data_IF_155229191498
#
_entry.id   IF_155229191498
#
_cell.length_a   1.000
_cell.length_b   1.000
_cell.length_c   1.000
_cell.angle_alpha   90.00
_cell.angle_beta   90.00
_cell.angle_gamma   90.00
#
_symmetry.space_group_name_H-M   'P 1'
#
loop_
_entity.id
_entity.type
_entity.pdbx_description
1 polymer ?
#
# COMPACT_ATOMS: atom_id res chain seq x y z
N UNK A 1 42.28 21.17 11.14
CA UNK A 1 40.78 20.30 10.38
C UNK A 1 40.27 19.61 11.39
N UNK A 2 39.23 20.52 11.93
CA UNK A 2 39.07 20.03 13.65
C UNK A 2 37.47 19.11 12.99
N UNK A 3 37.77 18.54 14.65
CA UNK A 3 36.79 17.27 15.21
C UNK A 3 35.25 17.85 14.90
N UNK A 4 35.44 18.95 15.71
CA UNK A 4 33.71 19.63 15.28
C UNK A 4 33.35 19.56 13.84
N UNK A 5 34.18 20.13 12.87
CA UNK A 5 33.52 20.40 11.62
C UNK A 5 33.35 19.27 11.15
N UNK A 6 34.02 17.66 11.35
CA UNK A 6 33.65 16.42 11.07
C UNK A 6 32.52 16.27 11.54
N UNK A 7 32.52 16.34 12.70
CA UNK A 7 31.02 15.36 13.40
C UNK A 7 30.35 16.79 13.02
N UNK A 8 29.98 17.85 13.04
CA UNK A 8 28.60 18.42 12.11
C UNK A 8 28.37 18.64 10.56
N UNK A 9 29.56 18.23 10.12
CA UNK A 9 28.86 17.28 8.75
C UNK A 9 28.87 16.08 8.70
N UNK A 10 28.81 15.03 9.51
CA UNK A 10 28.29 13.90 9.97
C UNK A 10 26.85 14.12 10.17
N UNK A 11 26.54 15.15 11.36
CA UNK A 11 25.46 15.17 12.16
C UNK A 11 24.62 15.66 10.95
N UNK A 12 25.22 16.15 10.07
CA UNK A 12 24.24 17.42 8.83
C UNK A 12 23.82 16.24 7.83
N UNK A 13 24.88 15.09 7.22
CA UNK A 13 24.31 14.20 6.24
C UNK A 13 23.38 13.34 7.04
N UNK A 14 23.69 12.73 8.37
CA UNK A 14 21.95 11.87 8.62
C UNK A 14 21.12 12.64 8.89
N UNK A 15 20.93 13.85 8.85
CA UNK A 15 19.86 14.93 9.47
C UNK A 15 18.96 15.05 7.67
N UNK A 16 20.27 15.24 6.32
CA UNK A 16 19.84 15.00 5.17
C UNK A 16 19.39 13.71 5.07
N UNK A 17 20.06 12.68 5.24
CA UNK A 17 19.51 11.53 4.84
C UNK A 17 18.46 10.91 5.30
N UNK A 18 17.93 11.00 6.81
CA UNK A 18 16.52 11.18 7.52
C UNK A 18 15.76 11.66 7.03
N UNK A 19 15.65 13.31 6.25
CA UNK A 19 15.12 14.45 5.69
C UNK A 19 14.14 13.48 4.01
N UNK A 20 15.22 13.45 3.19
CA UNK A 20 15.05 12.79 1.77
C UNK A 20 14.42 11.13 1.80
N UNK A 21 14.49 10.44 2.81
CA UNK A 21 14.63 9.24 3.43
C UNK A 21 12.87 9.25 4.02
N UNK A 22 12.03 10.32 4.62
CA UNK A 22 10.77 11.08 4.81
C UNK A 22 10.62 11.04 3.92
N UNK A 23 10.89 11.84 3.06
CA UNK A 23 9.98 12.15 2.01
C UNK A 23 9.70 11.48 0.33
N UNK A 24 10.74 10.64 0.24
CA UNK A 24 10.56 9.61 -0.30
C UNK A 24 9.87 8.41 0.50
N UNK A 25 9.82 8.28 1.66
CA UNK A 25 8.80 7.32 1.87
C UNK A 25 7.00 7.69 1.88
N UNK A 26 6.86 8.94 1.80
CA UNK A 26 5.66 9.87 2.05
C UNK A 26 5.08 9.94 0.45
N UNK A 27 5.62 9.94 -0.48
CA UNK A 27 5.67 9.94 -2.06
C UNK A 27 5.28 8.46 -2.09
N UNK A 28 6.00 7.17 -1.38
CA UNK A 28 6.04 5.87 -1.70
C UNK A 28 4.98 5.03 -0.94
N UNK A 29 4.13 6.13 0.06
CA UNK A 29 2.71 5.56 0.52
C UNK A 29 1.78 6.30 0.09
N UNK A 30 1.82 7.95 -0.64
CA UNK A 30 0.82 7.81 -1.86
C UNK A 30 0.50 6.64 -3.03
N UNK A 31 1.74 6.72 -3.66
CA UNK A 31 1.68 5.50 -4.50
C UNK A 31 1.15 3.94 -4.50
N UNK A 32 1.47 3.33 -3.21
CA UNK A 32 1.27 2.52 -2.67
C UNK A 32 0.09 2.14 -2.57
N UNK A 33 -1.00 2.86 -1.90
CA UNK A 33 -2.63 3.17 -1.52
C UNK A 33 -3.13 3.26 -3.05
N UNK A 34 -2.49 3.93 -3.90
CA UNK A 34 -3.17 4.17 -5.14
C UNK A 34 -3.48 3.06 -6.25
N UNK A 35 -1.65 1.89 -5.98
CA UNK A 35 -2.04 0.80 -6.78
C UNK A 35 -2.65 0.05 -6.38
N UNK A 36 -2.45 -0.14 -4.68
CA UNK A 36 -3.52 -0.96 -3.60
C UNK A 36 -4.99 -0.94 -4.23
N UNK A 37 -5.49 0.15 -4.13
CA UNK A 37 -6.98 0.22 -4.51
C UNK A 37 -7.30 0.18 -6.05
N UNK A 38 -6.35 0.31 -7.02
CA UNK A 38 -6.19 0.01 -8.25
C UNK A 38 -6.51 -1.46 -9.15
N UNK A 39 -5.32 -1.78 -8.05
CA UNK A 39 -5.62 -3.48 -8.01
C UNK A 39 -6.58 -4.17 -7.50
N UNK A 40 -7.43 -3.73 -6.33
CA UNK A 40 -8.54 -4.32 -5.60
C UNK A 40 -9.89 -3.61 -6.50
N UNK A 41 -9.74 -2.55 -6.94
CA UNK A 41 -10.96 -2.46 -7.71
C UNK A 41 -11.09 -3.11 -9.02
N UNK A 42 -9.80 -3.53 -9.85
CA UNK A 42 -10.28 -4.54 -10.65
C UNK A 42 -10.36 -5.87 -10.35
N UNK A 43 -9.84 -6.41 -9.43
CA UNK A 43 -9.76 -7.58 -9.09
C UNK A 43 -11.44 -7.99 -8.75
N UNK A 44 -12.00 -6.81 -7.78
CA UNK A 44 -13.49 -7.17 -7.67
C UNK A 44 -14.52 -6.80 -9.30
N UNK A 45 -14.16 -5.98 -9.93
CA UNK A 45 -14.57 -6.17 -11.07
C UNK A 45 -14.65 -7.21 -12.21
N UNK A 46 -13.19 -8.31 -11.95
CA UNK A 46 -13.49 -9.19 -12.65
C UNK A 46 -14.41 -10.13 -12.11
N UNK A 47 -13.97 -10.12 -10.88
CA UNK A 47 -14.93 -11.06 -10.02
C UNK A 47 -16.45 -11.14 -10.00
N UNK A 48 -17.02 -9.56 -10.18
CA UNK A 48 -18.26 -9.63 -10.06
C UNK A 48 -18.70 -9.36 -11.89
N UNK A 49 -17.51 -9.43 -12.77
CA UNK A 49 -18.38 -9.62 -14.35
C UNK A 49 -18.58 -11.44 -14.40
N UNK A 50 -17.51 -12.53 -13.86
CA UNK A 50 -17.52 -13.67 -13.68
C UNK A 50 -18.74 -14.17 -12.90
N UNK A 51 -18.98 -13.35 -11.65
CA UNK A 51 -20.15 -13.76 -11.17
C UNK A 51 -21.86 -13.42 -11.61
N UNK A 52 -21.78 -12.08 -12.04
CA UNK A 52 -22.98 -11.31 -12.47
C UNK A 52 -23.20 -11.22 -13.98
N UNK A 53 -22.73 -12.18 -15.00
CA UNK A 53 -23.43 -12.10 -16.57
C UNK A 53 -24.77 -11.65 -16.75
N UNK A 54 -25.54 -11.68 -15.87
CA UNK A 54 -27.16 -11.21 -15.90
C UNK A 54 -27.04 -10.37 -15.07
N UNK A 55 -27.61 -9.02 -14.97
CA UNK A 55 -28.39 -8.23 -14.32
C UNK A 55 -29.14 -9.39 -13.16
N UNK A 56 -29.98 -10.05 -13.48
CA UNK A 56 -30.99 -10.92 -12.82
C UNK A 56 -30.12 -11.61 -12.08
N UNK A 57 -30.35 -11.18 -10.34
CA UNK A 57 -29.52 -11.80 -9.29
C UNK A 57 -29.60 -13.01 -9.26
N UNK A 58 -30.93 -14.07 -10.07
CA UNK A 58 -31.11 -15.11 -9.46
C UNK A 58 -30.86 -16.08 -10.25
N UNK A 59 -29.87 -15.48 -11.56
CA UNK A 59 -29.00 -16.01 -12.38
C UNK A 59 -27.69 -16.23 -11.78
N UNK A 60 -27.35 -15.51 -11.14
CA UNK A 60 -25.54 -15.32 -10.68
C UNK A 60 -25.04 -16.59 -10.54
N UNK A 61 -23.72 -16.97 -11.16
CA UNK A 61 -23.10 -17.83 -11.17
C UNK A 61 -22.16 -18.10 -9.63
N UNK A 62 -22.89 -17.88 -8.81
CA UNK A 62 -21.92 -17.73 -7.45
C UNK A 62 -20.88 -18.71 -7.11
N UNK A 63 -21.45 -20.11 -7.43
CA UNK A 63 -20.33 -21.28 -7.14
C UNK A 63 -19.78 -21.58 -8.33
N UNK A 64 -19.57 -20.44 -9.67
CA UNK A 64 -18.34 -20.54 -10.47
C UNK A 64 -17.51 -19.18 -10.46
N UNK A 65 -18.04 -18.19 -9.81
CA UNK A 65 -17.49 -16.91 -9.29
C UNK A 65 -15.97 -16.97 -9.23
N UNK A 66 -14.78 -16.16 -9.51
CA UNK A 66 -14.04 -16.29 -8.99
C UNK A 66 -13.64 -15.70 -7.44
N UNK A 67 -14.15 -16.31 -6.41
CA UNK A 67 -14.55 -15.49 -4.91
C UNK A 67 -13.01 -15.52 -4.18
N UNK A 68 -11.96 -16.18 -4.87
CA UNK A 68 -10.52 -15.55 -4.41
C UNK A 68 -10.14 -14.25 -5.18
N UNK A 69 -10.68 -13.93 -6.38
CA UNK A 69 -10.72 -12.35 -6.68
C UNK A 69 -11.56 -11.35 -5.73
N UNK A 70 -13.15 -11.69 -5.70
CA UNK A 70 -13.66 -10.68 -5.17
C UNK A 70 -13.00 -10.53 -3.27
N UNK A 71 -12.63 -11.93 -2.72
CA UNK A 71 -12.11 -11.33 -1.43
C UNK A 71 -10.87 -11.20 -1.37
N UNK A 72 -9.88 -11.26 -2.16
CA UNK A 72 -8.96 -10.49 -1.82
C UNK A 72 -8.83 -8.61 -2.70
N UNK A 73 -9.19 -8.71 -3.29
CA UNK A 73 -10.03 -7.27 -4.02
C UNK A 73 -10.38 -6.32 -3.12
N UNK A 74 -11.55 -7.02 -2.15
CA UNK A 74 -12.35 -6.55 -0.62
C UNK A 74 -11.25 -6.52 0.45
N UNK A 75 -9.87 -7.21 0.43
CA UNK A 75 -8.92 -7.51 1.35
C UNK A 75 -8.20 -6.16 1.29
N UNK A 76 -7.42 -5.88 -0.60
CA UNK A 76 -7.03 -5.26 -0.86
C UNK A 76 -7.76 -3.32 -0.51
N UNK A 77 -8.93 -3.34 -0.84
CA UNK A 77 -9.81 -2.20 -0.33
C UNK A 77 -9.40 -1.65 0.72
N UNK A 78 -9.60 -2.70 2.24
CA UNK A 78 -9.79 -2.17 3.57
C UNK A 78 -8.19 -1.99 3.38
N UNK A 79 -7.42 -2.63 2.99
CA UNK A 79 -5.87 -2.19 3.19
C UNK A 79 -5.78 -1.02 2.61
N UNK A 80 -6.03 -0.33 1.61
CA UNK A 80 -5.80 1.39 1.34
C UNK A 80 -6.54 1.81 1.88
N UNK A 81 -7.95 1.70 2.55
CA UNK A 81 -8.47 2.77 4.11
C UNK A 81 -7.39 2.28 5.03
N UNK A 82 -7.09 1.18 5.65
CA UNK A 82 -6.07 1.51 6.82
C UNK A 82 -4.84 2.31 6.33
N UNK A 83 -4.47 2.75 5.11
CA UNK A 83 -3.09 3.05 5.07
C UNK A 83 -3.64 4.87 4.79
N UNK A 84 -4.96 5.20 4.32
CA UNK A 84 -5.22 6.45 4.26
C UNK A 84 -6.09 6.91 5.51
N UNK A 85 -5.99 6.09 6.80
CA UNK A 85 -6.53 6.54 8.07
C UNK A 85 -8.23 6.33 7.98
N UNK A 86 -9.08 5.70 7.21
CA UNK A 86 -10.32 5.60 6.50
C UNK A 86 -10.98 6.86 5.92
N UNK A 87 -10.04 7.89 5.94
CA UNK A 87 -10.61 8.76 5.07
C UNK A 87 -11.57 8.60 3.75
N UNK A 88 -11.10 7.93 3.31
CA UNK A 88 -11.40 7.54 1.86
C UNK A 88 -13.20 7.38 2.15
N UNK A 89 -13.39 6.36 3.22
CA UNK A 89 -14.89 6.83 3.65
C UNK A 89 -15.74 7.67 3.60
N UNK A 90 -15.06 8.95 4.26
CA UNK A 90 -15.77 10.08 4.74
C UNK A 90 -15.93 11.11 3.12
N UNK A 91 -16.88 11.40 3.11
CA UNK A 91 -17.45 11.85 1.36
C UNK A 91 -16.52 13.66 1.80
N UNK A 92 -16.49 14.21 0.67
CA UNK A 92 -15.24 15.26 0.60
C UNK A 92 -15.67 16.23 1.43
N UNK A 93 -17.23 16.47 1.60
CA UNK A 93 -17.90 18.07 2.43
C UNK A 93 -17.67 17.32 4.10
N UNK A 94 -18.08 16.28 4.34
CA UNK A 94 -17.60 15.86 5.76
C UNK A 94 -15.91 15.93 6.20
N UNK A 95 -14.89 15.78 5.06
CA UNK A 95 -13.68 15.89 5.28
C UNK A 95 -13.41 17.39 5.47
N UNK A 96 -13.88 18.39 4.86
CA UNK A 96 -14.09 20.07 4.69
C UNK A 96 -14.63 20.23 5.85
N UNK A 97 -15.96 19.87 6.44
CA UNK A 97 -16.15 20.35 8.06
C UNK A 97 -15.36 19.84 8.86
N UNK A 98 -14.72 18.62 9.14
CA UNK A 98 -13.89 18.15 9.70
C UNK A 98 -12.77 18.77 10.03
N UNK A 99 -12.36 19.68 8.83
CA UNK A 99 -10.70 20.01 8.69
C UNK A 99 -9.64 19.34 8.33
N UNK A 100 -10.17 17.97 8.13
CA UNK A 100 -9.05 16.86 7.93
C UNK A 100 -8.36 17.05 6.58
N UNK A 101 -6.79 16.73 6.73
CA UNK A 101 -6.21 16.68 5.93
C UNK A 101 -6.66 15.79 4.69
N UNK A 102 -6.16 16.03 3.32
CA UNK A 102 -6.68 15.44 2.36
C UNK A 102 -6.07 13.73 1.63
N UNK A 103 -4.70 14.01 2.38
CA UNK A 103 -3.48 13.07 2.36
C UNK A 103 -3.43 12.19 3.36
N UNK A 104 -2.79 10.74 3.21
CA UNK A 104 -2.25 10.31 4.66
C UNK A 104 -0.99 11.13 5.32
N UNK A 105 -1.07 11.14 6.88
CA UNK A 105 -0.44 11.66 7.77
C UNK A 105 1.44 11.76 6.84
N UNK A 106 1.83 12.76 6.98
CA UNK A 106 3.51 12.13 7.16
C UNK A 106 4.09 10.79 7.60
N UNK A 107 4.99 10.36 7.54
CA UNK A 107 5.32 8.88 7.97
C UNK A 107 6.23 9.73 9.39
N UNK A 108 6.70 11.15 9.42
CA UNK A 108 7.44 11.87 10.85
C UNK A 108 6.25 12.18 11.77
N UNK A 109 4.82 11.90 11.14
CA UNK A 109 4.02 12.72 12.45
C UNK A 109 2.95 11.75 12.62
N UNK A 110 3.30 10.39 12.90
CA UNK A 110 2.59 9.17 13.05
C UNK A 110 3.47 8.76 14.00
N UNK A 111 2.36 8.06 15.15
CA UNK A 111 2.91 7.25 16.12
C UNK A 111 3.79 6.13 15.64
N UNK A 112 4.39 5.63 16.27
CA UNK A 112 5.41 4.56 15.98
C UNK A 112 4.35 3.40 15.90
N UNK A 113 3.03 2.76 17.07
CA UNK A 113 2.26 1.99 16.38
C UNK A 113 1.63 1.87 15.34
N UNK A 114 1.24 3.53 14.86
CA UNK A 114 0.98 3.96 13.40
C UNK A 114 1.36 3.02 12.55
N UNK A 115 2.96 3.28 12.42
CA UNK A 115 4.08 3.02 11.44
C UNK A 115 3.97 1.70 11.76
N UNK A 116 3.88 0.98 12.55
CA UNK A 116 4.30 -0.36 12.55
C UNK A 116 2.34 -1.03 11.82
N UNK A 117 1.70 -0.96 12.13
CA UNK A 117 0.42 -1.39 11.51
C UNK A 117 0.31 -1.01 10.11
N UNK A 118 0.71 0.29 9.86
CA UNK A 118 0.99 0.45 8.12
C UNK A 118 1.85 -0.31 7.42
N UNK A 119 2.65 -0.50 8.30
CA UNK A 119 4.23 -1.39 7.41
C UNK A 119 3.35 -2.66 7.52
N UNK A 120 2.71 -3.14 8.58
CA UNK A 120 2.38 -4.69 8.11
C UNK A 120 1.07 -4.46 7.73
N UNK A 121 0.19 -3.76 7.36
CA UNK A 121 -1.01 -3.62 6.12
C UNK A 121 -0.52 -3.70 4.80
N UNK A 122 0.97 -2.78 4.46
CA UNK A 122 1.91 -3.23 2.92
C UNK A 122 2.03 -4.81 3.12
N UNK A 123 2.69 -5.69 4.32
CA UNK A 123 3.08 -6.49 3.73
C UNK A 123 1.78 -7.49 3.73
N UNK A 124 0.35 -7.23 4.29
CA UNK A 124 -0.93 -7.91 3.79
C UNK A 124 -1.02 -7.72 2.54
N UNK A 125 -1.19 -6.42 2.52
CA UNK A 125 -1.48 -5.95 1.33
C UNK A 125 -0.60 -6.48 -0.52
N UNK A 126 0.95 -6.84 -0.23
CA UNK A 126 1.47 -7.35 -1.06
C UNK A 126 1.13 -9.11 -1.44
N UNK A 127 1.06 -9.58 0.04
CA UNK A 127 0.23 -10.86 -0.19
C UNK A 127 -0.87 -11.41 -1.14
N UNK A 128 -2.21 -10.28 -0.41
CA UNK A 128 -3.26 -9.99 -1.39
C UNK A 128 -2.86 -9.69 -2.64
N UNK A 129 -2.26 -8.76 -2.87
CA UNK A 129 -1.62 -8.63 -4.56
C UNK A 129 -1.19 -9.82 -4.98
N UNK A 130 -0.33 -10.46 -4.46
CA UNK A 130 0.49 -11.98 -4.94
C UNK A 130 -0.88 -12.93 -5.55
N UNK A 131 -1.67 -12.84 -4.23
CA UNK A 131 -3.13 -14.02 -4.57
C UNK A 131 -3.63 -13.41 -5.58
N UNK A 132 -4.14 -12.49 -6.09
CA UNK A 132 -4.54 -11.54 -7.28
C UNK A 132 -3.66 -11.92 -8.34
N UNK A 133 -2.48 -11.95 -8.35
CA UNK A 133 -1.71 -11.92 -9.90
C UNK A 133 -1.46 -13.07 -9.51
N UNK A 134 -1.65 -14.16 -9.25
CA UNK A 134 -1.81 -15.97 -9.17
C UNK A 134 -2.70 -16.00 -9.93
N UNK A 135 -3.93 -15.63 -9.26
CA UNK A 135 -5.27 -15.96 -9.84
C UNK A 135 -5.62 -15.66 -11.22
N UNK A 136 -5.14 -14.36 -11.45
CA UNK A 136 -5.06 -13.97 -12.80
C UNK A 136 -4.26 -14.43 -13.76
N UNK A 137 -2.83 -14.97 -13.48
CA UNK A 137 -2.03 -16.00 -14.32
C UNK A 137 -2.73 -17.04 -14.56
N UNK A 138 -3.44 -17.88 -14.06
CA UNK A 138 -4.31 -19.61 -14.70
C UNK A 138 -5.56 -19.11 -14.89
N UNK A 139 -6.04 -17.84 -15.72
CA UNK A 139 -7.83 -17.16 -16.17
C UNK A 139 -7.28 -17.91 -17.57
N UNK A 140 -8.09 -18.50 -18.25
CA UNK A 140 -7.98 -18.84 -19.31
C UNK A 140 -7.74 -17.66 -20.67
N UNK A 141 -8.20 -16.50 -19.97
CA UNK A 141 -8.43 -15.14 -21.14
C UNK A 141 -7.05 -14.36 -20.35
N UNK A 142 -5.69 -13.95 -21.22
CA UNK A 142 -5.17 -13.10 -20.78
C UNK A 142 -5.15 -11.63 -20.96
N UNK A 143 -5.14 -11.09 -19.93
CA UNK A 143 -5.55 -9.79 -19.43
C UNK A 143 -3.72 -8.82 -19.87
N UNK A 144 -4.12 -8.52 -21.05
CA UNK A 144 -2.95 -7.95 -21.57
C UNK A 144 -2.64 -6.23 -21.67
N UNK A 145 -1.70 -5.82 -21.09
CA UNK A 145 -1.93 -4.14 -20.83
C UNK A 145 -1.46 -3.50 -22.42
N UNK A 146 -1.93 -1.99 -22.60
CA UNK A 146 -1.25 -1.45 -23.23
C UNK A 146 -0.27 -1.65 -24.05
N UNK A 147 0.89 -1.76 -23.46
CA UNK A 147 2.78 -1.87 -24.01
C UNK A 147 2.70 -3.30 -24.05
N UNK A 148 1.75 -4.64 -24.10
CA UNK A 148 1.64 -5.68 -24.66
C UNK A 148 2.40 -6.91 -23.21
N UNK A 149 2.75 -6.26 -21.95
CA UNK A 149 2.87 -6.98 -20.84
C UNK A 149 1.63 -7.42 -20.30
N UNK A 150 1.48 -9.13 -19.83
CA UNK A 150 0.03 -9.33 -19.16
C UNK A 150 0.09 -8.53 -17.71
N UNK A 151 -0.68 -8.38 -17.71
CA UNK A 151 -1.41 -7.86 -16.69
C UNK A 151 -0.90 -8.44 -14.97
N UNK A 152 -0.87 -10.18 -14.66
CA UNK A 152 -0.43 -10.20 -13.61
C UNK A 152 1.08 -9.94 -13.30
N UNK A 153 2.09 -9.58 -14.49
CA UNK A 153 3.55 -9.58 -14.23
C UNK A 153 3.72 -7.90 -13.22
N UNK A 154 2.48 -7.05 -13.59
CA UNK A 154 2.44 -5.92 -13.00
C UNK A 154 2.05 -5.87 -11.86
N UNK A 155 1.56 -6.82 -11.42
CA UNK A 155 0.52 -7.18 -10.17
C UNK A 155 1.59 -8.01 -9.04
N UNK A 156 2.70 -8.72 -9.92
CA UNK A 156 3.80 -9.02 -9.21
C UNK A 156 4.72 -8.35 -8.86
N UNK A 157 5.23 -7.32 -10.03
CA UNK A 157 5.96 -5.95 -9.75
C UNK A 157 5.53 -5.38 -8.11
N UNK A 158 4.39 -4.76 -8.33
CA UNK A 158 3.41 -3.79 -7.21
C UNK A 158 3.81 -5.00 -6.13
N UNK A 159 3.42 -6.23 -6.29
CA UNK A 159 3.60 -6.90 -4.68
C UNK A 159 4.70 -6.64 -4.10
N UNK A 160 5.74 -7.34 -4.95
CA UNK A 160 7.49 -7.05 -4.32
C UNK A 160 7.61 -5.79 -3.84
N UNK A 161 7.01 -4.94 -4.68
CA UNK A 161 7.16 -3.40 -3.92
C UNK A 161 6.91 -2.81 -2.91
N UNK A 162 5.23 -3.33 -2.85
CA UNK A 162 4.70 -3.51 -1.07
C UNK A 162 5.54 -3.89 -0.46
N UNK A 163 6.01 -5.27 -0.49
CA UNK A 163 6.58 -6.15 0.54
C UNK A 163 8.02 -5.23 0.76
N UNK A 164 8.91 -4.98 0.00
CA UNK A 164 10.19 -4.23 0.13
C UNK A 164 9.40 -2.77 0.93
N UNK A 165 8.61 -2.22 0.33
CA UNK A 165 8.89 -0.82 1.60
C UNK A 165 7.96 -1.28 2.66
N UNK A 166 7.06 -2.50 2.75
CA UNK A 166 7.05 -2.83 4.42
C UNK A 166 8.12 -3.07 4.80
N UNK A 167 9.04 -3.99 4.95
CA UNK A 167 10.22 -4.56 5.75
C UNK A 167 10.94 -3.30 5.57
N UNK A 168 11.33 -2.18 4.59
CA UNK A 168 12.67 -1.73 4.76
C UNK A 168 11.26 -0.20 6.20
N UNK A 169 10.15 -0.05 6.43
CA UNK A 169 9.45 0.62 7.28
C UNK A 169 10.05 0.20 8.46
N UNK A 170 9.69 -1.57 8.47
CA UNK A 170 9.52 -1.88 9.81
C UNK A 170 11.00 -2.30 10.67
N UNK A 171 11.78 -2.17 9.31
CA UNK A 171 13.61 -1.73 9.36
C UNK A 171 14.01 -0.17 10.35
N UNK A 172 13.31 0.44 9.90
CA UNK A 172 13.65 2.13 9.77
C UNK A 172 12.87 1.94 11.46
N UNK A 173 11.83 1.94 11.69
CA UNK A 173 10.84 1.86 13.17
C UNK A 173 12.01 1.28 14.68
N UNK A 174 12.85 0.05 13.82
CA UNK A 174 13.53 -0.72 15.07
C UNK A 174 14.64 0.37 15.02
N UNK A 175 15.52 1.19 14.22
CA UNK A 175 16.54 1.74 14.29
C UNK A 175 16.54 3.17 15.41
N UNK A 176 15.10 3.60 15.41
CA UNK A 176 15.14 4.82 16.39
C UNK A 176 15.36 4.54 18.02
N UNK A 177 14.36 3.49 17.95
CA UNK A 177 14.78 2.68 19.30
C UNK A 177 16.49 2.69 19.96
N UNK A 178 17.12 2.83 18.93
CA UNK A 178 18.65 2.20 19.39
C UNK A 178 19.46 3.60 19.94
N UNK A 179 18.90 4.77 19.42
CA UNK A 179 19.42 6.21 19.83
C UNK A 179 18.97 6.37 20.57
N UNK A 180 18.11 6.35 21.69
CA UNK A 180 17.63 6.92 22.70
C UNK A 180 18.71 5.84 23.84
N UNK A 181 19.06 5.03 23.27
CA UNK A 181 20.01 3.92 24.62
C UNK A 181 21.27 4.68 24.57
N UNK A 182 21.83 5.21 23.67
CA UNK A 182 23.36 5.87 24.08
C UNK A 182 23.34 7.57 24.39
N UNK A 183 21.70 8.21 25.04
CA UNK A 183 22.42 8.94 25.97
C UNK A 183 21.77 8.78 27.32
N UNK A 184 22.26 8.10 27.85
CA UNK A 184 22.12 7.62 29.45
C UNK A 184 23.81 7.52 30.10
#
# INVERSE_FOLDING_TARGET
MDELELLSLEHSRDRFEIIDGQRSADFGLILADAMIYAIGFISIIIAISDIAPTINPLNWAWSQGDLVLLGCGFGLWLCSQSLNDFKRLLPLWLRMVLKMGIGPKSFAEQSESAQKRRALTLIISSILSGSIGWRISILEQSIVTRIGIDFHYVIYAVALALLVLGMYWLKLIGKDNTILQFDR
#
